data_IF_098558353010
#
_entry.id   IF_098558353010
#
_cell.length_a   1.000
_cell.length_b   1.000
_cell.length_c   1.000
_cell.angle_alpha   90.00
_cell.angle_beta   90.00
_cell.angle_gamma   90.00
#
_symmetry.space_group_name_H-M   'P 1'
#
loop_
_entity.id
_entity.type
_entity.pdbx_description
1 polymer ?
#
# COMPACT_ATOMS: atom_id res chain seq x y z
N UNK A 1 -36.45 -42.85 17.82
CA UNK A 1 -36.92 -41.77 17.59
C UNK A 1 -35.86 -40.67 17.45
N UNK A 2 -34.97 -40.30 16.21
CA UNK A 2 -33.82 -39.43 16.00
C UNK A 2 -34.29 -38.21 15.30
N UNK A 3 -34.16 -36.86 15.97
CA UNK A 3 -34.95 -35.56 15.36
C UNK A 3 -33.24 -34.94 14.90
N UNK A 4 -33.58 -35.13 13.50
CA UNK A 4 -32.57 -34.88 12.72
C UNK A 4 -32.95 -32.76 13.29
N UNK A 5 -31.55 -32.36 13.68
CA UNK A 5 -31.62 -30.58 13.74
C UNK A 5 -30.85 -30.04 12.32
N UNK A 6 -31.63 -29.89 11.21
CA UNK A 6 -31.84 -29.04 10.12
C UNK A 6 -30.97 -27.82 10.84
N UNK A 7 -29.18 -27.30 9.78
CA UNK A 7 -28.83 -26.42 9.85
C UNK A 7 -29.19 -25.16 8.95
N UNK A 8 -30.05 -23.95 9.28
CA UNK A 8 -30.27 -23.14 8.15
C UNK A 8 -29.48 -22.63 7.24
N UNK A 9 -28.69 -22.73 6.29
CA UNK A 9 -28.06 -22.08 4.93
C UNK A 9 -27.90 -20.86 5.13
N UNK A 10 -26.86 -20.17 5.75
CA UNK A 10 -26.82 -18.08 5.83
C UNK A 10 -27.18 -18.01 4.45
N UNK A 11 -27.96 -17.88 3.86
CA UNK A 11 -28.14 -17.06 2.40
C UNK A 11 -28.13 -15.82 2.35
N UNK A 12 -26.96 -15.03 1.89
CA UNK A 12 -26.71 -13.98 1.82
C UNK A 12 -28.12 -13.19 0.79
N UNK A 13 -28.32 -12.12 1.18
CA UNK A 13 -29.14 -11.65 0.57
C UNK A 13 -28.26 -10.68 -0.79
N UNK A 14 -29.37 -10.48 -1.60
CA UNK A 14 -28.92 -9.87 -3.20
C UNK A 14 -28.61 -8.60 -2.24
N UNK A 15 -29.13 -7.84 -1.53
CA UNK A 15 -29.02 -6.16 -1.39
C UNK A 15 -27.51 -5.98 -0.63
N UNK A 16 -26.74 -6.67 -0.56
CA UNK A 16 -26.14 -6.35 0.34
C UNK A 16 -24.23 -6.15 -1.09
N UNK A 17 -24.54 -6.92 -1.80
CA UNK A 17 -23.95 -6.39 -3.41
C UNK A 17 -23.95 -5.08 -4.17
N UNK A 18 -25.48 -4.53 -4.05
CA UNK A 18 -25.54 -3.13 -4.57
C UNK A 18 -25.10 -1.88 -3.16
N UNK A 19 -24.83 -2.04 -2.47
CA UNK A 19 -24.49 -1.38 -1.28
C UNK A 19 -22.92 -0.61 -1.34
N UNK A 20 -22.24 -1.79 -1.71
CA UNK A 20 -20.72 -1.85 -2.21
C UNK A 20 -20.48 -1.12 -3.44
N UNK A 21 -21.23 -1.43 -4.39
CA UNK A 21 -21.28 -0.86 -5.52
C UNK A 21 -21.90 1.25 -5.29
N UNK A 22 -22.78 1.48 -4.16
CA UNK A 22 -23.12 2.67 -4.33
C UNK A 22 -21.91 3.53 -3.40
N UNK A 23 -21.75 2.76 -2.47
CA UNK A 23 -20.29 3.02 -1.59
C UNK A 23 -18.99 3.58 -2.63
N UNK A 24 -18.79 3.13 -3.73
CA UNK A 24 -17.82 2.81 -4.85
C UNK A 24 -17.86 4.03 -5.70
N UNK A 25 -19.73 4.27 -5.61
CA UNK A 25 -19.91 5.41 -7.24
C UNK A 25 -19.73 6.51 -6.37
N UNK A 26 -20.32 6.45 -5.13
CA UNK A 26 -20.08 7.68 -4.29
C UNK A 26 -18.76 8.13 -4.25
N UNK A 27 -17.45 7.81 -3.98
CA UNK A 27 -16.16 8.40 -3.67
C UNK A 27 -15.95 8.87 -5.76
N UNK A 28 -16.74 8.34 -6.57
CA UNK A 28 -16.69 8.80 -8.39
C UNK A 28 -17.45 9.25 -8.77
N UNK A 29 -17.67 10.15 -8.52
CA UNK A 29 -19.06 11.08 -9.44
C UNK A 29 -18.31 11.75 -10.87
N UNK A 30 -18.18 10.72 -11.75
CA UNK A 30 -18.05 11.42 -13.16
C UNK A 30 -19.47 12.10 -13.34
N UNK A 31 -19.51 13.14 -13.38
CA UNK A 31 -20.26 14.46 -14.33
C UNK A 31 -19.93 13.31 -16.10
N UNK A 32 -21.41 13.37 -15.95
CA UNK A 32 -21.40 13.10 -17.38
C UNK A 32 -20.43 13.34 -18.24
N UNK A 33 -20.56 11.94 -19.75
CA UNK A 33 -19.52 12.17 -20.83
C UNK A 33 -19.70 13.56 -21.50
N UNK A 34 -18.83 14.56 -21.47
CA UNK A 34 -18.86 15.34 -22.63
C UNK A 34 -17.91 14.34 -23.87
N UNK A 35 -18.71 13.94 -25.08
CA UNK A 35 -18.23 13.37 -26.13
C UNK A 35 -16.85 14.77 -26.89
N UNK A 36 -16.07 14.24 -25.55
CA UNK A 36 -15.15 14.74 -26.24
C UNK A 36 -13.80 13.33 -27.18
N UNK A 37 -13.72 13.58 -28.03
CA UNK A 37 -12.54 12.52 -29.15
C UNK A 37 -11.43 12.61 -27.54
N UNK A 38 -11.52 10.85 -26.88
CA UNK A 38 -10.61 10.86 -25.60
C UNK A 38 -9.23 10.42 -27.22
N UNK A 39 -8.02 11.04 -26.55
CA UNK A 39 -6.84 10.81 -27.13
C UNK A 39 -6.66 9.37 -26.86
N UNK A 40 -5.96 8.97 -28.02
CA UNK A 40 -5.98 7.41 -27.92
C UNK A 40 -4.78 7.25 -26.91
N UNK A 41 -4.79 5.40 -25.73
CA UNK A 41 -3.43 5.62 -25.34
C UNK A 41 -2.27 5.53 -26.33
N UNK A 42 -0.73 5.53 -26.02
CA UNK A 42 0.03 5.27 -26.67
C UNK A 42 1.22 4.28 -26.25
N UNK A 43 1.10 3.17 -25.70
CA UNK A 43 1.62 2.43 -24.85
C UNK A 43 3.14 2.25 -26.13
N UNK A 44 4.16 2.40 -25.38
CA UNK A 44 5.50 1.56 -26.55
C UNK A 44 5.24 0.17 -26.95
N UNK A 45 4.59 0.66 -28.82
CA UNK A 45 4.66 -1.05 -29.43
C UNK A 45 5.53 -2.08 -29.06
N UNK A 46 7.18 -1.78 -28.55
CA UNK A 46 7.53 -3.13 -28.25
C UNK A 46 7.23 -3.19 -27.33
N UNK A 47 6.89 -2.69 -25.87
CA UNK A 47 6.73 -3.58 -24.59
C UNK A 47 5.12 -3.99 -24.84
N UNK A 48 4.52 -3.05 -25.43
CA UNK A 48 3.00 -3.96 -26.32
C UNK A 48 3.52 -5.41 -26.71
N UNK A 49 4.22 -5.77 -27.61
CA UNK A 49 4.58 -6.61 -28.12
C UNK A 49 5.23 -8.04 -27.63
N UNK A 50 5.94 -7.63 -26.24
CA UNK A 50 6.30 -8.76 -25.69
C UNK A 50 5.80 -8.63 -24.39
N UNK A 51 4.64 -8.12 -24.12
CA UNK A 51 3.88 -8.18 -22.90
C UNK A 51 3.40 -9.36 -22.30
N UNK A 52 2.85 -10.25 -23.59
CA UNK A 52 2.37 -11.89 -23.17
C UNK A 52 3.71 -12.99 -22.21
N UNK A 53 4.76 -12.04 -22.66
CA UNK A 53 6.00 -12.98 -22.03
C UNK A 53 5.92 -12.07 -20.24
N UNK A 54 6.17 -10.96 -20.14
CA UNK A 54 6.06 -10.22 -19.42
C UNK A 54 4.93 -10.53 -18.29
N UNK A 55 4.02 -10.87 -18.93
CA UNK A 55 2.44 -11.04 -17.95
C UNK A 55 2.56 -12.71 -17.82
N UNK A 56 3.46 -13.97 -18.37
CA UNK A 56 3.52 -14.85 -17.86
C UNK A 56 4.77 -14.85 -16.47
N UNK A 57 5.85 -14.02 -16.71
CA UNK A 57 6.44 -13.45 -15.45
C UNK A 57 5.91 -13.06 -13.68
N UNK A 58 4.72 -12.05 -14.39
CA UNK A 58 4.18 -11.74 -13.28
C UNK A 58 3.02 -13.20 -13.17
N UNK A 59 2.37 -13.53 -13.70
CA UNK A 59 1.71 -15.16 -13.28
C UNK A 59 2.05 -15.99 -12.50
N UNK A 60 3.50 -16.47 -12.96
CA UNK A 60 4.43 -17.42 -12.34
C UNK A 60 4.83 -16.42 -10.70
N UNK A 61 4.95 -15.39 -11.00
CA UNK A 61 5.01 -15.01 -9.61
C UNK A 61 3.93 -15.45 -8.86
N UNK A 62 2.84 -14.59 -9.20
CA UNK A 62 1.25 -15.08 -8.38
C UNK A 62 1.42 -16.52 -8.24
N UNK A 63 1.57 -17.12 -8.90
CA UNK A 63 1.45 -18.50 -8.52
C UNK A 63 2.44 -19.18 -7.14
N UNK A 64 3.78 -18.18 -6.94
CA UNK A 64 4.11 -18.67 -5.98
C UNK A 64 4.75 -17.50 -4.90
N UNK A 65 3.37 -17.16 -4.31
CA UNK A 65 3.47 -15.94 -3.37
C UNK A 65 4.60 -15.78 -2.71
N UNK A 66 5.21 -14.68 -1.73
CA UNK A 66 6.41 -14.99 -0.70
C UNK A 66 5.93 -13.98 0.33
N UNK A 67 6.01 -14.50 1.14
CA UNK A 67 5.70 -12.67 2.62
C UNK A 67 6.48 -12.26 2.42
N UNK A 68 6.77 -11.19 3.16
CA UNK A 68 7.17 -9.75 3.56
C UNK A 68 9.03 -10.52 4.04
N UNK A 69 10.33 -10.43 3.56
CA UNK A 69 11.37 -11.06 4.07
C UNK A 69 12.01 -12.33 3.68
N UNK A 70 10.92 -13.02 2.63
CA UNK A 70 11.28 -14.25 2.50
C UNK A 70 11.12 -14.57 0.97
N UNK A 71 10.73 -12.95 -0.08
CA UNK A 71 10.71 -13.13 -1.46
C UNK A 71 11.88 -13.35 -1.89
N UNK A 72 13.03 -14.51 -1.65
CA UNK A 72 13.85 -15.12 -2.24
C UNK A 72 13.62 -15.56 -3.34
N UNK A 73 12.42 -16.60 -3.84
CA UNK A 73 11.86 -16.78 -5.74
C UNK A 73 12.00 -15.58 -6.26
N UNK A 74 10.93 -14.95 -5.61
CA UNK A 74 11.05 -13.84 -6.43
C UNK A 74 12.09 -12.81 -6.90
N UNK A 75 13.00 -12.20 -5.83
CA UNK A 75 13.99 -11.73 -5.92
C UNK A 75 15.04 -12.41 -6.83
N UNK A 76 14.95 -13.82 -7.19
CA UNK A 76 15.79 -14.26 -7.29
C UNK A 76 15.81 -14.64 -9.74
N UNK A 77 14.48 -14.52 -9.14
CA UNK A 77 13.58 -14.42 -10.69
C UNK A 77 14.07 -13.13 -11.40
N UNK A 78 13.21 -12.12 -10.33
CA UNK A 78 14.01 -10.46 -11.26
C UNK A 78 15.27 -10.44 -11.35
N UNK A 79 16.33 -11.06 -10.38
CA UNK A 79 17.90 -10.28 -10.70
C UNK A 79 18.05 -11.17 -12.21
N UNK A 80 18.06 -12.67 -12.23
CA UNK A 80 17.60 -13.60 -12.95
C UNK A 80 17.67 -12.43 -14.38
N UNK A 81 15.74 -12.56 -14.69
CA UNK A 81 15.65 -11.33 -16.05
C UNK A 81 16.68 -10.48 -15.95
N UNK A 82 16.63 -9.62 -15.01
CA UNK A 82 17.57 -8.16 -15.71
C UNK A 82 19.10 -8.72 -15.89
N UNK A 83 19.66 -9.78 -15.19
CA UNK A 83 21.00 -10.23 -15.97
C UNK A 83 20.76 -10.99 -17.36
N UNK A 84 19.82 -11.41 -17.95
CA UNK A 84 19.53 -12.02 -18.44
C UNK A 84 19.23 -10.80 -19.79
N UNK A 85 18.82 -9.45 -19.67
CA UNK A 85 19.01 -8.48 -20.09
C UNK A 85 20.03 -7.78 -20.18
N UNK A 86 21.40 -7.88 -19.80
CA UNK A 86 22.21 -7.62 -19.34
C UNK A 86 22.43 -6.46 -18.81
N UNK A 87 21.37 -5.98 -17.78
CA UNK A 87 21.34 -5.54 -16.68
C UNK A 87 22.58 -5.35 -15.50
N UNK A 88 23.58 -4.09 -15.25
CA UNK A 88 23.77 -4.80 -13.85
C UNK A 88 23.33 -5.14 -12.62
N UNK A 89 23.40 -5.92 -11.88
CA UNK A 89 22.07 -6.34 -10.91
C UNK A 89 22.75 -6.25 -9.08
N UNK A 90 22.47 -5.76 -8.43
CA UNK A 90 23.14 -5.62 -6.74
C UNK A 90 21.82 -6.00 -6.29
N UNK A 91 21.93 -7.32 -5.10
CA UNK A 91 21.15 -7.83 -4.23
C UNK A 91 21.49 -7.81 -2.59
N UNK A 92 20.81 -8.31 -2.15
CA UNK A 92 20.30 -8.29 -0.57
C UNK A 92 19.98 -6.78 -0.07
N UNK A 93 19.91 -5.62 -0.31
CA UNK A 93 19.11 -4.30 0.17
C UNK A 93 17.88 -5.23 1.22
N UNK A 94 17.82 -4.62 1.93
CA UNK A 94 16.42 -5.09 2.75
C UNK A 94 16.37 -6.47 2.98
N UNK A 95 17.54 -7.96 2.94
CA UNK A 95 17.56 -8.73 2.80
C UNK A 95 17.08 -9.50 1.42
N UNK A 96 16.13 -9.15 0.44
CA UNK A 96 15.38 -9.85 -0.53
C UNK A 96 15.54 -8.75 -2.02
N UNK A 97 15.44 -7.68 -1.48
CA UNK A 97 15.90 -6.39 -2.49
C UNK A 97 16.64 -6.78 -3.70
N UNK A 98 15.99 -6.13 -4.78
CA UNK A 98 16.94 -6.04 -5.82
C UNK A 98 17.20 -4.43 -6.57
N UNK A 99 18.51 -4.50 -7.22
CA UNK A 99 18.16 -3.11 -7.47
C UNK A 99 18.81 -3.32 -9.05
N UNK A 100 18.53 -3.01 -10.16
CA UNK A 100 19.01 -2.85 -11.59
C UNK A 100 19.72 -1.82 -11.60
N UNK A 101 20.73 -1.85 -12.69
CA UNK A 101 21.23 -0.23 -13.08
C UNK A 101 21.16 -0.05 -14.77
N UNK A 102 20.70 0.57 -15.29
CA UNK A 102 20.68 0.76 -16.19
C UNK A 102 21.41 2.19 -16.44
N UNK A 103 22.40 2.39 -17.54
CA UNK A 103 23.32 3.87 -17.54
C UNK A 103 23.60 3.73 -18.78
N UNK A 104 23.54 5.17 -19.73
CA UNK A 104 23.64 5.96 -20.58
C UNK A 104 24.26 7.09 -20.42
N UNK A 105 25.26 7.23 -21.65
CA UNK A 105 26.08 8.18 -21.66
C UNK A 105 26.67 8.73 -20.64
N UNK A 106 26.99 10.30 -20.28
CA UNK A 106 28.26 10.57 -19.36
C UNK A 106 27.60 11.31 -18.74
N UNK A 107 26.29 11.87 -17.81
CA UNK A 107 25.61 12.61 -17.28
C UNK A 107 25.65 11.92 -16.01
N UNK A 108 25.82 12.96 -14.44
CA UNK A 108 26.12 12.17 -13.19
C UNK A 108 24.38 11.87 -12.71
N UNK A 109 23.31 12.66 -13.35
CA UNK A 109 22.16 12.44 -13.50
C UNK A 109 21.34 10.81 -13.07
N UNK A 110 20.61 10.79 -11.93
CA UNK A 110 19.92 9.57 -11.78
C UNK A 110 18.85 9.88 -11.35
N UNK A 111 17.54 8.88 -11.92
CA UNK A 111 16.77 8.63 -10.99
C UNK A 111 16.41 6.86 -10.60
N UNK A 112 15.40 7.03 -9.37
CA UNK A 112 15.06 5.40 -8.85
C UNK A 112 13.70 5.10 -9.50
N UNK A 113 13.54 4.05 -9.68
CA UNK A 113 11.68 3.49 -10.17
C UNK A 113 11.43 2.24 -9.18
N UNK A 114 10.59 2.76 -8.50
CA UNK A 114 10.57 1.18 -7.67
C UNK A 114 9.36 0.38 -7.85
N UNK A 115 9.11 -0.90 -7.66
CA UNK A 115 8.24 -1.79 -7.05
C UNK A 115 8.61 -2.64 -5.99
N UNK A 116 7.37 -2.31 -5.71
CA UNK A 116 7.09 -4.11 -4.50
C UNK A 116 7.08 -5.41 -4.82
N UNK A 117 7.37 -6.27 -4.04
CA UNK A 117 7.42 -7.74 -4.02
C UNK A 117 6.98 -8.55 -3.41
N UNK A 118 6.41 -8.15 -2.29
CA UNK A 118 5.74 -9.36 -1.49
C UNK A 118 4.59 -9.40 -1.21
N UNK A 119 3.94 -10.70 -0.81
CA UNK A 119 2.76 -11.11 -0.86
C UNK A 119 2.18 -11.12 0.59
N UNK A 120 1.29 -11.57 0.93
CA UNK A 120 -0.01 -11.22 1.95
C UNK A 120 -0.28 -12.47 2.55
N UNK A 121 -0.26 -12.77 3.97
CA UNK A 121 -0.80 -14.32 4.64
C UNK A 121 -2.06 -14.37 4.74
N UNK A 122 -2.66 -15.02 3.54
CA UNK A 122 -4.69 -14.64 3.05
C UNK A 122 -4.87 -16.12 2.07
N UNK A 123 -5.38 -16.30 2.51
CA UNK A 123 -5.93 -17.49 1.04
C UNK A 123 -6.74 -17.25 -0.11
N UNK A 124 -6.29 -17.34 -1.02
CA UNK A 124 -6.72 -17.10 -2.35
C UNK A 124 -7.98 -18.01 -2.74
N UNK A 125 -9.45 -17.28 -3.34
CA UNK A 125 -10.00 -17.88 -3.36
C UNK A 125 -10.74 -18.36 -5.13
N UNK A 126 -9.81 -17.55 -6.20
CA UNK A 126 -9.50 -18.11 -7.12
C UNK A 126 -9.38 -19.33 -7.79
N UNK A 127 -9.73 -19.55 -8.87
CA UNK A 127 -9.19 -20.99 -9.28
C UNK A 127 -9.11 -20.79 -11.12
N UNK A 128 -8.03 -19.79 -11.34
CA UNK A 128 -7.71 -19.66 -12.62
C UNK A 128 -6.42 -20.58 -12.68
N UNK A 129 -5.38 -20.57 -13.63
CA UNK A 129 -4.07 -21.32 -13.72
C UNK A 129 -3.20 -20.49 -13.45
N UNK A 130 -3.42 -19.32 -13.17
CA UNK A 130 -2.17 -19.22 -12.02
C UNK A 130 -2.54 -18.32 -10.35
N UNK A 131 -3.52 -18.90 -9.99
CA UNK A 131 -3.81 -18.55 -8.39
C UNK A 131 -2.81 -19.79 -8.08
N UNK A 132 -2.80 -19.00 -6.45
CA UNK A 132 -1.59 -19.22 -5.78
C UNK A 132 -1.60 -21.17 -5.43
N UNK A 133 -0.26 -21.62 -5.85
CA UNK A 133 -0.27 -22.79 -5.41
C UNK A 133 0.61 -23.10 -3.94
N UNK A 134 0.58 -22.16 -2.76
CA UNK A 134 1.03 -21.97 -1.81
C UNK A 134 0.00 -21.66 -0.84
N UNK A 135 -0.97 -22.26 0.18
CA UNK A 135 -1.56 -22.52 1.30
C UNK A 135 -1.43 -21.46 1.79
N UNK A 136 -2.61 -20.33 2.27
CA UNK A 136 -2.51 -19.35 3.25
C UNK A 136 -1.47 -17.99 2.55
N UNK A 137 -1.27 -17.79 1.16
CA UNK A 137 -0.26 -16.86 0.75
C UNK A 137 -1.26 -16.67 -0.48
N UNK A 138 -1.39 -15.16 -0.88
CA UNK A 138 -1.63 -14.84 -2.50
C UNK A 138 -1.37 -13.31 -2.23
N UNK A 139 -0.64 -12.84 -3.55
CA UNK A 139 -0.33 -11.62 -4.22
C UNK A 139 -2.25 -10.93 -4.08
N UNK A 140 -2.56 -10.36 -3.27
CA UNK A 140 -3.81 -10.03 -3.38
C UNK A 140 -3.71 -8.06 -3.15
N UNK A 141 -2.31 -7.73 -3.62
CA UNK A 141 -2.04 -6.10 -3.11
C UNK A 141 -1.54 -5.99 -4.83
N UNK A 142 -1.44 -6.89 -5.54
CA UNK A 142 -1.16 -6.77 -6.81
C UNK A 142 0.61 -6.33 -7.12
N UNK A 143 1.76 -6.40 -5.95
CA UNK A 143 3.26 -7.00 -6.56
C UNK A 143 3.22 -7.03 -7.14
N UNK A 144 3.10 -8.65 -7.51
CA UNK A 144 3.47 -9.47 -9.22
C UNK A 144 3.09 -8.54 -10.10
N UNK A 145 2.18 -7.67 -10.08
CA UNK A 145 1.99 -6.83 -11.10
C UNK A 145 2.72 -5.37 -11.33
N UNK A 146 3.19 -4.95 -10.00
CA UNK A 146 3.61 -3.98 -10.11
C UNK A 146 5.50 -4.10 -10.59
N UNK A 147 5.64 -5.36 -10.08
CA UNK A 147 7.36 -6.15 -10.26
C UNK A 147 7.11 -6.23 -11.83
N UNK A 148 6.16 -7.10 -12.43
CA UNK A 148 6.04 -6.94 -14.35
C UNK A 148 6.41 -5.55 -15.26
N UNK A 149 5.15 -4.85 -14.36
CA UNK A 149 5.51 -3.27 -14.90
C UNK A 149 6.85 -2.72 -14.67
N UNK A 150 7.58 -2.68 -14.24
CA UNK A 150 9.06 -2.55 -14.05
C UNK A 150 10.14 -3.38 -14.50
N UNK A 151 9.91 -4.72 -14.73
CA UNK A 151 10.00 -5.75 -15.45
C UNK A 151 9.79 -5.12 -16.89
N UNK A 152 8.74 -5.13 -17.12
CA UNK A 152 8.89 -4.63 -18.56
C UNK A 152 9.33 -3.27 -19.25
N UNK A 153 9.32 -2.16 -18.37
CA UNK A 153 10.39 -0.96 -18.52
C UNK A 153 11.86 -1.35 -18.50
N UNK A 154 12.29 -2.21 -17.48
CA UNK A 154 13.69 -2.86 -17.56
C UNK A 154 13.86 -3.47 -18.92
N UNK A 155 13.63 -4.04 -19.53
CA UNK A 155 13.74 -5.02 -20.74
C UNK A 155 13.89 -3.91 -21.63
N UNK A 156 12.48 -3.04 -22.32
CA UNK A 156 12.75 -2.13 -23.00
C UNK A 156 14.14 -1.14 -23.26
N UNK A 157 14.30 -0.48 -21.54
CA UNK A 157 15.48 -0.08 -21.42
C UNK A 157 17.06 -0.54 -21.54
N UNK A 158 16.69 -2.37 -21.82
CA UNK A 158 17.88 -2.54 -21.37
C UNK A 158 18.65 -2.64 -23.17
N UNK A 159 17.91 -2.34 -24.16
CA UNK A 159 18.25 -2.54 -25.45
C UNK A 159 17.82 -0.97 -26.15
N UNK A 160 16.95 -0.10 -25.44
CA UNK A 160 16.29 1.51 -26.20
C UNK A 160 16.54 2.00 -25.02
N UNK A 161 18.26 2.44 -25.39
CA UNK A 161 18.78 3.82 -24.17
C UNK A 161 18.26 4.99 -24.68
N UNK A 162 17.34 6.06 -24.66
CA UNK A 162 17.02 7.23 -25.62
C UNK A 162 17.57 8.35 -23.95
N UNK A 163 18.28 8.13 -23.10
CA UNK A 163 18.24 9.40 -22.41
C UNK A 163 19.96 9.21 -22.25
N UNK A 164 20.61 10.41 -21.47
CA UNK A 164 21.72 10.45 -20.52
C UNK A 164 21.62 10.66 -19.41
N UNK A 165 22.04 9.40 -18.63
CA UNK A 165 21.86 9.45 -16.94
C UNK A 165 21.97 7.97 -16.36
N UNK A 166 21.92 7.80 -15.29
CA UNK A 166 21.23 6.62 -14.76
C UNK A 166 20.09 6.51 -14.20
N UNK A 167 19.29 4.83 -14.63
CA UNK A 167 17.94 4.42 -14.16
C UNK A 167 18.44 3.36 -12.82
N UNK A 168 17.81 3.66 -11.80
CA UNK A 168 17.97 2.62 -11.09
C UNK A 168 16.45 1.54 -10.97
N UNK A 169 16.25 0.73 -10.94
CA UNK A 169 15.41 -0.11 -10.91
C UNK A 169 14.82 -0.93 -9.44
N UNK A 170 14.25 -0.56 -8.57
CA UNK A 170 14.34 -0.91 -7.30
C UNK A 170 13.13 -1.97 -6.64
N UNK A 171 13.50 -2.88 -6.93
CA UNK A 171 12.47 -4.17 -6.39
C UNK A 171 12.65 -4.04 -4.77
N UNK A 172 11.20 -3.73 -4.30
CA UNK A 172 11.65 -3.44 -3.16
C UNK A 172 10.97 -4.92 -2.53
N UNK A 173 11.43 -5.02 -1.17
CA UNK A 173 10.49 -6.40 -0.33
C UNK A 173 9.73 -5.92 0.83
N UNK A 174 8.74 -6.26 1.27
CA UNK A 174 8.34 -6.20 2.47
C UNK A 174 7.65 -4.87 2.83
N UNK A 175 6.78 -4.87 1.98
CA UNK A 175 5.69 -3.06 2.34
C UNK A 175 4.65 -3.41 2.98
N UNK A 176 3.96 -4.76 3.32
CA UNK A 176 2.92 -5.45 3.97
C UNK A 176 3.68 -5.50 5.50
N UNK A 177 3.33 -4.56 5.94
CA UNK A 177 3.98 -4.25 7.34
C UNK A 177 5.47 -4.36 8.02
N UNK A 178 6.17 -4.58 6.83
CA UNK A 178 7.86 -5.00 7.16
C UNK A 178 8.66 -3.63 6.78
N UNK A 179 7.73 -2.82 6.01
CA UNK A 179 9.10 -1.34 6.17
C UNK A 179 10.36 -1.70 5.29
N UNK A 180 9.89 -2.55 4.62
CA UNK A 180 11.27 -2.80 3.71
C UNK A 180 11.81 -1.51 2.59
N UNK A 181 11.14 -0.31 2.72
CA UNK A 181 11.83 0.92 2.16
C UNK A 181 12.80 1.71 2.96
N UNK A 182 12.30 1.50 4.48
CA UNK A 182 13.19 1.64 5.49
C UNK A 182 14.21 0.77 5.55
N UNK A 183 14.57 -0.26 5.56
CA UNK A 183 15.35 -1.29 5.89
C UNK A 183 16.64 -1.44 4.41
N UNK A 184 15.70 -0.90 3.32
CA UNK A 184 16.83 -0.53 1.75
C UNK A 184 17.28 0.36 2.20
N UNK A 185 16.81 1.98 2.50
CA UNK A 185 17.98 2.71 2.99
C UNK A 185 19.00 2.79 4.19
N UNK A 186 18.21 1.86 5.37
CA UNK A 186 19.50 1.66 6.15
C UNK A 186 20.78 0.68 5.79
N UNK A 187 20.65 -0.10 5.05
CA UNK A 187 21.67 -0.99 4.35
C UNK A 187 22.27 0.35 3.17
N UNK A 188 22.00 1.15 2.60
CA UNK A 188 22.85 2.02 2.60
C UNK A 188 22.08 2.21 1.05
N UNK A 189 20.74 1.89 0.28
CA UNK A 189 20.19 1.96 -0.85
C UNK A 189 20.69 3.47 -1.25
N UNK A 190 20.15 4.78 -0.24
CA UNK A 190 20.88 6.10 -1.38
C UNK A 190 22.50 6.49 -1.31
N UNK A 191 22.97 5.69 -0.68
CA UNK A 191 24.61 5.94 -0.59
C UNK A 191 25.27 5.34 -1.61
N UNK A 192 24.76 3.97 -1.83
CA UNK A 192 24.87 3.24 -3.05
C UNK A 192 24.61 3.57 -3.95
N UNK A 193 23.46 4.25 -4.72
CA UNK A 193 22.65 4.19 -6.05
C UNK A 193 22.06 5.99 -5.66
N UNK A 194 22.57 6.54 -5.19
CA UNK A 194 23.05 8.29 -5.47
C UNK A 194 21.98 8.57 -6.74
N UNK A 195 21.02 9.19 -6.44
CA UNK A 195 19.92 9.59 -7.09
C UNK A 195 19.22 10.65 -6.83
N UNK A 196 18.16 11.85 -7.87
CA UNK A 196 17.70 12.85 -7.92
C UNK A 196 16.72 12.95 -7.03
N UNK A 197 15.81 11.96 -7.80
CA UNK A 197 14.37 11.46 -7.17
C UNK A 197 14.11 9.94 -7.57
N UNK A 198 13.00 9.72 -6.98
CA UNK A 198 12.39 8.12 -6.53
C UNK A 198 10.87 8.47 -6.88
N UNK A 199 10.75 7.52 -7.97
CA UNK A 199 8.95 7.54 -8.45
C UNK A 199 8.92 5.69 -7.79
N UNK A 200 7.18 5.67 -7.11
CA UNK A 200 6.52 4.62 -7.25
C UNK A 200 5.53 4.29 -7.63
N UNK A 201 4.68 3.18 -8.43
CA UNK A 201 3.77 3.10 -8.99
C UNK A 201 2.17 1.89 -8.40
N UNK A 202 1.44 2.21 -7.81
CA UNK A 202 0.03 1.08 -7.43
C UNK A 202 -1.01 0.91 -8.33
N UNK A 203 -1.17 -0.69 -8.92
CA UNK A 203 -2.47 -0.75 -9.52
C UNK A 203 -3.76 -0.13 -8.30
N UNK A 204 -4.88 0.67 -8.89
CA UNK A 204 -5.96 0.36 -8.43
C UNK A 204 -7.36 0.30 -9.11
N UNK A 205 -7.72 -0.91 -8.19
CA UNK A 205 -9.35 -1.66 -8.41
C UNK A 205 -10.12 -0.10 -8.40
N UNK A 206 -11.49 -0.20 -9.25
CA UNK A 206 -12.23 0.86 -9.34
C UNK A 206 -11.41 2.13 -10.69
N UNK A 207 -10.42 2.50 -10.84
CA UNK A 207 -9.62 2.81 -11.68
C UNK A 207 -10.21 2.41 -13.10
N UNK A 208 -10.37 2.27 -13.82
CA UNK A 208 -10.52 1.73 -15.56
C UNK A 208 -8.99 1.66 -15.96
N UNK A 209 -8.77 0.26 -16.48
CA UNK A 209 -7.49 0.36 -17.31
C UNK A 209 -7.33 1.85 -17.95
N UNK A 210 -6.07 2.37 -18.19
CA UNK A 210 -5.56 3.41 -18.62
C UNK A 210 -6.05 4.67 -18.11
N UNK A 211 -6.60 4.72 -17.26
CA UNK A 211 -6.54 6.00 -15.87
C UNK A 211 -5.55 5.80 -15.03
N UNK A 212 -4.84 6.83 -14.96
CA UNK A 212 -3.41 7.27 -14.55
C UNK A 212 -4.23 8.50 -12.99
N UNK A 213 -4.00 8.35 -11.56
CA UNK A 213 -4.20 9.13 -10.75
C UNK A 213 -3.08 9.85 -9.77
N UNK A 214 -2.84 10.63 -9.53
CA UNK A 214 -2.08 11.44 -8.38
C UNK A 214 -2.34 12.62 -8.03
N UNK A 215 -1.63 12.71 -6.59
CA UNK A 215 -1.86 14.26 -6.26
C UNK A 215 -0.80 15.08 -5.41
N UNK A 216 -0.50 16.27 -5.44
CA UNK A 216 0.73 16.80 -4.61
C UNK A 216 0.17 16.51 -3.20
N UNK A 217 0.92 16.50 -2.60
CA UNK A 217 1.13 16.87 -1.13
C UNK A 217 0.55 15.29 -0.43
N UNK A 218 0.13 14.95 1.29
CA UNK A 218 -0.44 13.87 1.36
C UNK A 218 -1.43 13.25 0.32
N UNK A 219 -1.10 11.74 0.29
CA UNK A 219 -1.66 11.05 -0.42
C UNK A 219 -2.40 9.56 0.09
N UNK A 220 -1.53 8.95 1.18
CA UNK A 220 -2.01 8.00 2.03
C UNK A 220 -1.46 8.32 3.11
N UNK A 221 -2.31 7.99 4.19
CA UNK A 221 -1.93 8.05 5.17
C UNK A 221 -0.79 7.36 6.52
N UNK A 222 -0.57 8.19 7.59
CA UNK A 222 0.39 7.19 8.28
C UNK A 222 0.32 5.91 8.86
N UNK A 223 0.86 4.86 9.07
CA UNK A 223 0.49 3.74 9.64
C UNK A 223 0.72 3.37 11.25
N UNK A 224 -0.08 3.86 12.02
CA UNK A 224 0.49 3.69 13.55
C UNK A 224 -0.58 2.71 14.59
N UNK A 225 0.09 1.74 15.50
CA UNK A 225 -0.34 1.14 16.34
C UNK A 225 -0.19 1.78 17.86
N UNK A 226 -1.38 1.35 18.69
CA UNK A 226 -1.08 1.27 20.63
C UNK A 226 -1.55 0.03 20.85
N UNK A 227 -0.87 0.04 22.12
CA UNK A 227 -1.42 -0.60 23.10
C UNK A 227 -1.48 0.04 24.21
N UNK A 228 -2.48 -0.28 25.21
CA UNK A 228 -2.34 0.12 26.31
C UNK A 228 -2.97 -1.18 27.23
N UNK A 229 -2.50 -1.14 28.50
CA UNK A 229 -2.60 -1.96 29.62
C UNK A 229 -2.58 -1.56 30.81
N UNK A 230 -4.36 -1.60 30.93
CA UNK A 230 -4.75 -0.95 32.56
C UNK A 230 -4.64 -1.98 33.42
N UNK A 231 -3.96 -1.39 34.61
CA UNK A 231 -3.44 -2.40 35.60
C UNK A 231 -4.86 -1.93 36.95
N UNK A 232 -6.04 -2.42 37.41
CA UNK A 232 -6.53 -2.28 38.61
C UNK A 232 -5.92 -3.58 39.81
N UNK A 233 -6.96 -3.94 40.55
CA UNK A 233 -6.89 -5.12 41.39
C UNK A 233 -8.13 -6.20 41.55
N UNK A 234 -7.97 -6.92 41.61
CA UNK A 234 -9.20 -7.95 41.21
C UNK A 234 -9.89 -8.38 42.41
N UNK A 235 -10.85 -9.13 42.35
CA UNK A 235 -11.71 -9.10 43.68
C UNK A 235 -12.89 -9.85 43.01
N UNK A 236 -13.63 -10.21 44.09
CA UNK A 236 -14.85 -10.96 43.94
C UNK A 236 -16.10 -10.11 43.24
N UNK A 237 -16.59 -10.49 42.30
CA UNK A 237 -17.55 -9.52 41.52
C UNK A 237 -18.99 -9.27 42.47
N UNK A 238 -19.12 -10.28 43.84
CA UNK A 238 -19.85 -9.39 45.06
C UNK A 238 -19.32 -8.15 45.55
N UNK A 239 -17.88 -8.08 45.69
CA UNK A 239 -17.30 -7.45 46.70
C UNK A 239 -16.24 -6.15 45.94
N UNK A 240 -16.86 -5.58 44.80
CA UNK A 240 -16.42 -4.76 44.48
C UNK A 240 -15.83 -3.53 45.01
N UNK A 241 -16.00 -3.06 45.51
CA UNK A 241 -15.32 -2.22 46.24
C UNK A 241 -13.94 -2.43 47.20
N UNK A 242 -13.68 -3.88 47.32
CA UNK A 242 -12.23 -4.43 47.40
C UNK A 242 -11.25 -4.33 46.43
N UNK A 243 -11.58 -4.19 45.34
CA UNK A 243 -11.02 -4.12 43.66
C UNK A 243 -11.16 -2.90 43.16
N UNK A 244 -10.10 -2.12 42.03
CA UNK A 244 -9.90 -1.54 41.09
C UNK A 244 -10.45 -2.19 39.94
N UNK A 245 -11.38 -2.01 39.29
CA UNK A 245 -11.80 -2.85 37.98
C UNK A 245 -11.70 -2.34 36.87
N UNK A 246 -10.79 -2.53 36.18
CA UNK A 246 -10.71 -2.00 35.08
C UNK A 246 -11.07 -1.67 34.12
N UNK A 247 -12.63 -2.64 33.49
CA UNK A 247 -13.27 -2.61 32.27
C UNK A 247 -13.90 -1.15 32.16
N UNK A 248 -14.50 -0.63 33.30
CA UNK A 248 -14.92 0.54 33.16
C UNK A 248 -14.31 1.52 32.85
N UNK A 249 -12.53 1.83 33.21
CA UNK A 249 -11.84 2.35 32.85
C UNK A 249 -11.48 2.17 31.12
N UNK A 250 -11.59 1.38 31.19
CA UNK A 250 -11.35 0.74 29.36
C UNK A 250 -12.26 1.41 28.81
N UNK A 251 -13.62 1.19 29.25
CA UNK A 251 -15.04 1.53 28.34
C UNK A 251 -14.81 2.99 27.95
N UNK A 252 -14.19 3.77 29.55
CA UNK A 252 -14.19 5.67 29.31
C UNK A 252 -13.06 5.84 27.83
N UNK A 253 -12.37 5.20 28.61
CA UNK A 253 -10.89 5.75 27.48
C UNK A 253 -11.67 5.24 25.53
N UNK A 254 -12.20 3.96 25.88
CA UNK A 254 -12.81 3.79 23.99
C UNK A 254 -13.51 5.18 23.77
N UNK A 255 -14.30 5.51 24.31
CA UNK A 255 -15.14 7.21 24.27
C UNK A 255 -14.53 8.20 24.39
N UNK A 256 -13.33 8.49 25.29
CA UNK A 256 -12.62 9.43 25.55
C UNK A 256 -12.02 9.57 24.12
N UNK A 257 -10.96 8.68 23.48
CA UNK A 257 -10.52 8.68 22.38
C UNK A 257 -10.91 9.50 21.04
N UNK A 258 -12.38 9.25 21.17
CA UNK A 258 -13.40 9.87 19.92
C UNK A 258 -12.78 10.98 20.35
N UNK A 259 -13.47 12.09 21.15
CA UNK A 259 -12.93 13.06 21.63
C UNK A 259 -11.84 13.91 20.96
N UNK A 260 -11.19 13.29 20.65
CA UNK A 260 -9.44 13.71 20.42
C UNK A 260 -9.66 14.35 18.89
N UNK A 261 -10.14 13.39 18.07
CA UNK A 261 -10.71 13.26 16.72
C UNK A 261 -11.56 14.43 16.34
N UNK A 262 -12.12 14.40 17.41
CA UNK A 262 -13.96 15.62 17.27
C UNK A 262 -13.70 16.83 17.94
N UNK A 263 -12.62 17.36 18.60
CA UNK A 263 -12.78 18.35 19.54
C UNK A 263 -10.97 18.92 19.69
N UNK A 264 -10.16 18.20 19.11
CA UNK A 264 -8.63 18.73 19.70
C UNK A 264 -8.08 18.77 18.30
N UNK A 265 -8.12 18.14 17.17
CA UNK A 265 -8.03 17.90 15.92
C UNK A 265 -8.44 19.19 15.31
N UNK A 266 -7.74 19.46 14.51
CA UNK A 266 -7.75 20.83 13.53
C UNK A 266 -9.25 20.29 12.49
N UNK A 267 -10.42 21.26 12.66
CA UNK A 267 -11.13 20.62 11.98
C UNK A 267 -11.15 20.38 10.20
N UNK A 268 -10.03 20.77 9.29
CA UNK A 268 -9.98 20.47 8.51
C UNK A 268 -8.76 19.74 8.22
N UNK A 269 -8.40 18.84 9.00
CA UNK A 269 -7.40 17.97 8.93
C UNK A 269 -7.51 16.54 9.05
N UNK A 270 -7.49 15.68 8.59
CA UNK A 270 -8.11 13.99 9.06
C UNK A 270 -7.20 13.35 9.82
N UNK A 271 -7.95 12.91 10.48
CA UNK A 271 -7.16 11.40 11.42
C UNK A 271 -8.46 10.66 11.95
N UNK A 272 -7.91 9.40 12.76
CA UNK A 272 -8.84 8.63 12.96
C UNK A 272 -7.86 8.01 14.22
N UNK A 273 -8.93 7.32 14.95
CA UNK A 273 -8.56 6.25 16.09
C UNK A 273 -9.52 5.04 16.09
N UNK A 274 -8.67 4.22 15.81
CA UNK A 274 -9.39 3.08 16.09
C UNK A 274 -9.50 2.53 17.18
N UNK A 275 -9.91 1.82 18.16
CA UNK A 275 -9.87 0.82 19.24
C UNK A 275 -10.38 -0.42 18.11
N UNK A 276 -9.13 -1.47 18.00
CA UNK A 276 -9.84 -2.53 17.40
C UNK A 276 -10.08 -3.97 18.33
N UNK A 277 -9.36 -3.90 19.23
CA UNK A 277 -9.51 -5.13 20.26
C UNK A 277 -9.22 -4.68 21.88
N UNK A 278 -10.13 -5.20 22.41
CA UNK A 278 -10.54 -4.70 23.83
C UNK A 278 -10.65 -6.29 24.60
N UNK A 279 -9.79 -6.71 25.53
CA UNK A 279 -9.70 -8.42 26.48
C UNK A 279 -9.82 -7.72 27.61
N UNK A 280 -10.94 -8.24 28.85
CA UNK A 280 -10.46 -7.93 29.77
C UNK A 280 -11.54 -9.45 30.73
N UNK A 281 -10.89 -9.65 31.62
CA UNK A 281 -11.59 -10.93 32.50
C UNK A 281 -11.82 -12.49 31.80
N UNK A 282 -12.04 -13.33 32.71
CA UNK A 282 -12.30 -14.52 31.88
C UNK A 282 -13.80 -15.39 32.94
N UNK A 283 -13.96 -15.25 33.91
CA UNK A 283 -15.02 -15.60 34.98
C UNK A 283 -15.82 -14.38 35.10
N UNK A 284 -17.50 -15.17 34.63
CA UNK A 284 -18.49 -13.69 35.41
C UNK A 284 -18.25 -13.63 36.97
N UNK A 285 -17.64 -13.86 38.05
CA UNK A 285 -18.15 -13.95 39.38
C UNK A 285 -16.40 -13.40 39.56
N UNK A 286 -15.50 -13.30 38.66
CA UNK A 286 -14.34 -12.15 39.35
C UNK A 286 -14.14 -10.94 38.47
N UNK A 287 -13.81 -9.81 38.71
CA UNK A 287 -13.31 -8.41 38.70
C UNK A 287 -12.00 -8.84 38.33
N UNK A 288 -11.63 -8.42 37.42
CA UNK A 288 -9.80 -8.91 36.73
C UNK A 288 -8.74 -8.26 37.25
N UNK A 289 -7.63 -8.50 37.00
CA UNK A 289 -6.52 -7.38 37.72
C UNK A 289 -6.38 -6.55 36.66
N UNK A 290 -6.42 -6.87 35.30
CA UNK A 290 -6.14 -6.07 34.00
C UNK A 290 -6.76 -6.08 32.84
N UNK A 291 -6.63 -4.91 31.97
CA UNK A 291 -7.55 -4.91 30.53
C UNK A 291 -6.54 -4.27 29.44
N UNK A 292 -6.66 -4.96 28.56
CA UNK A 292 -5.50 -4.42 27.58
C UNK A 292 -6.67 -3.57 26.20
N UNK A 293 -6.00 -2.60 25.63
CA UNK A 293 -7.15 -2.17 24.33
C UNK A 293 -5.68 -2.27 23.61
N UNK A 294 -6.07 -2.34 22.11
CA UNK A 294 -5.24 -1.80 21.12
C UNK A 294 -6.40 -1.62 19.76
N UNK A 295 -5.40 -0.99 19.01
CA UNK A 295 -6.00 -0.26 18.14
C UNK A 295 -4.83 0.59 16.84
N UNK A 296 -5.53 1.10 16.08
CA UNK A 296 -4.71 1.83 14.83
C UNK A 296 -4.98 3.38 15.17
N UNK A 297 -3.94 3.65 14.41
CA UNK A 297 -4.07 5.78 14.23
C UNK A 297 -3.29 5.93 12.94
N UNK A 298 -4.50 6.52 12.33
CA UNK A 298 -4.24 7.17 11.12
C UNK A 298 -4.25 8.92 10.67
N UNK A 299 -3.00 9.29 10.29
CA UNK A 299 -2.97 10.92 10.00
C UNK A 299 -2.33 10.85 8.27
N UNK A 300 -2.51 12.46 8.14
CA UNK A 300 -2.21 12.74 7.04
C UNK A 300 -0.96 13.93 7.16
N UNK A 301 -0.59 14.34 8.58
CA UNK A 301 0.12 15.54 8.94
C UNK A 301 0.77 15.29 9.83
N UNK A 302 2.37 14.98 10.31
CA UNK A 302 3.12 14.64 11.51
C UNK A 302 3.01 15.38 13.09
N UNK A 303 1.99 16.89 12.44
CA UNK A 303 2.12 17.13 13.76
C UNK A 303 0.53 17.17 14.25
N UNK A 304 -0.01 16.28 13.53
CA UNK A 304 -1.55 16.08 14.34
C UNK A 304 -1.24 14.40 14.95
N UNK A 305 -0.35 13.72 14.40
CA UNK A 305 0.00 12.60 14.78
C UNK A 305 0.72 12.79 15.94
N UNK A 306 1.46 13.58 15.89
CA UNK A 306 2.42 14.30 17.25
C UNK A 306 1.58 14.66 18.42
N UNK A 307 -0.13 15.26 18.16
CA UNK A 307 -0.79 15.81 18.59
C UNK A 307 -2.07 14.78 19.23
N UNK A 308 -2.30 13.72 18.37
CA UNK A 308 -3.02 12.51 19.15
C UNK A 308 -2.36 11.52 19.58
N UNK A 309 -1.18 11.01 19.49
CA UNK A 309 0.13 10.51 20.40
C UNK A 309 -0.28 11.12 21.79
N UNK A 310 0.28 12.19 22.07
CA UNK A 310 0.04 13.30 23.47
C UNK A 310 -1.02 13.30 23.88
N UNK A 311 -2.28 13.43 23.22
CA UNK A 311 -3.36 13.36 23.77
C UNK A 311 -3.71 12.19 24.09
N UNK A 312 -3.90 11.23 23.84
CA UNK A 312 -3.60 9.79 23.66
C UNK A 312 -3.60 8.86 24.72
N UNK A 313 -1.63 9.25 25.34
CA UNK A 313 -0.98 9.42 26.35
C UNK A 313 -1.98 10.07 27.50
N UNK A 314 -2.10 11.05 27.42
CA UNK A 314 -2.22 12.24 28.90
C UNK A 314 -3.95 11.70 28.97
N UNK A 315 -4.66 11.66 28.32
CA UNK A 315 -6.22 10.86 28.57
C UNK A 315 -6.23 9.38 29.34
N UNK A 316 -4.89 8.45 28.76
CA UNK A 316 -4.92 7.59 29.17
C UNK A 316 -4.44 7.36 30.90
N UNK A 317 -3.50 8.53 31.05
CA UNK A 317 -3.12 8.14 32.43
C UNK A 317 -3.99 9.06 33.26
N UNK A 318 -4.28 9.81 32.86
CA UNK A 318 -5.43 10.67 33.53
C UNK A 318 -6.94 9.69 34.19
N UNK A 319 -7.44 9.07 33.08
CA UNK A 319 -8.34 8.49 33.24
C UNK A 319 -8.14 7.41 34.11
N UNK A 320 -7.10 6.73 33.96
CA UNK A 320 -6.82 5.47 34.59
C UNK A 320 -6.47 6.16 36.07
N UNK A 321 -5.97 6.86 36.63
CA UNK A 321 -5.58 7.26 37.94
C UNK A 321 -7.15 8.05 38.56
N UNK A 322 -7.68 8.73 37.74
CA UNK A 322 -9.10 8.91 37.98
C UNK A 322 -10.04 7.99 38.80
N UNK A 323 -9.61 6.36 38.31
CA UNK A 323 -10.66 5.66 38.92
C UNK A 323 -9.89 4.38 39.93
N UNK A 324 -8.55 5.17 40.28
CA UNK A 324 -7.32 4.56 41.29
C UNK A 324 -6.47 3.21 40.36
N UNK A 325 -6.91 3.21 39.44
CA UNK A 325 -5.95 2.35 38.02
C UNK A 325 -4.79 3.05 38.20
N UNK A 326 -3.59 2.46 37.27
CA UNK A 326 -2.77 3.04 36.66
C UNK A 326 -2.04 1.82 35.52
N UNK A 327 -1.82 2.67 34.27
CA UNK A 327 -1.50 2.07 32.75
C UNK A 327 -0.76 2.24 32.20
N UNK A 328 -0.32 1.73 31.46
CA UNK A 328 0.97 1.44 30.50
C UNK A 328 0.26 1.53 29.20
N UNK A 329 1.08 2.78 28.45
CA UNK A 329 0.80 3.26 27.42
C UNK A 329 2.00 3.23 26.51
N UNK A 330 1.96 2.26 25.40
CA UNK A 330 2.91 2.26 24.09
C UNK A 330 2.32 2.28 23.09
N UNK A 331 2.95 3.27 22.44
CA UNK A 331 3.15 3.85 20.74
C UNK A 331 3.98 3.81 19.77
N UNK A 332 3.32 2.98 18.77
CA UNK A 332 4.53 2.23 17.75
C UNK A 332 4.17 3.10 16.24
N UNK A 333 4.77 4.30 15.57
CA UNK A 333 4.90 4.62 14.48
C UNK A 333 5.38 3.26 13.75
N UNK A 334 4.81 3.07 12.50
CA UNK A 334 5.03 2.48 11.65
C UNK A 334 5.49 2.59 10.34
N UNK A 335 4.58 3.78 9.91
CA UNK A 335 4.71 4.17 8.54
C UNK A 335 4.47 5.80 8.59
N UNK A 336 5.33 6.75 8.19
CA UNK A 336 4.68 7.82 7.72
C UNK A 336 3.60 8.27 6.85
N UNK A 337 3.59 9.06 6.78
CA UNK A 337 2.17 9.59 5.92
C UNK A 337 2.81 9.39 4.56
N UNK A 338 2.45 9.26 3.40
CA UNK A 338 2.68 9.58 1.71
C UNK A 338 2.58 10.90 1.42
N UNK A 339 3.55 11.43 1.02
CA UNK A 339 3.30 12.71 0.61
C UNK A 339 4.37 13.40 -0.70
N UNK A 340 3.85 13.32 -1.68
CA UNK A 340 3.67 13.89 -2.79
C UNK A 340 4.70 14.90 -3.14
N UNK A 341 5.78 15.20 -3.60
CA UNK A 341 6.03 16.68 -4.00
C UNK A 341 5.80 16.61 -5.27
N UNK A 342 5.36 18.31 -4.97
CA UNK A 342 5.00 18.99 -6.22
C UNK A 342 5.23 19.29 -7.14
N UNK A 343 6.50 19.04 -7.22
CA UNK A 343 7.46 19.59 -8.83
C UNK A 343 7.50 17.84 -9.11
N UNK A 344 7.52 16.85 -8.96
CA UNK A 344 7.92 15.64 -9.39
C UNK A 344 6.51 15.21 -9.28
N UNK A 345 5.44 15.37 -9.05
CA UNK A 345 3.76 15.20 -9.12
C UNK A 345 3.23 15.84 -10.56
N UNK A 346 3.49 17.55 -10.81
CA UNK A 346 3.37 17.75 -11.97
C UNK A 346 4.08 17.21 -12.78
N UNK A 347 5.40 17.13 -12.92
CA UNK A 347 6.62 16.06 -13.96
C UNK A 347 5.67 14.69 -14.36
N UNK A 348 5.37 13.74 -13.14
CA UNK A 348 4.62 12.70 -13.63
C UNK A 348 3.14 12.69 -14.14
N UNK A 349 2.19 13.86 -13.97
CA UNK A 349 1.27 14.41 -14.48
C UNK A 349 1.42 14.34 -16.49
N UNK A 350 2.50 15.38 -16.66
CA UNK A 350 2.92 15.62 -17.84
C UNK A 350 3.03 14.05 -18.80
N UNK A 351 3.91 13.51 -17.84
CA UNK A 351 4.47 12.18 -18.16
C UNK A 351 3.14 11.23 -18.84
N UNK A 352 2.02 10.63 -17.71
CA UNK A 352 0.88 10.21 -17.52
C UNK A 352 -0.09 10.80 -19.03
N UNK A 353 0.28 11.93 -19.22
CA UNK A 353 -0.67 12.22 -20.36
C UNK A 353 -0.05 12.06 -21.62
N UNK A 354 1.45 11.94 -21.98
CA UNK A 354 1.84 11.53 -22.86
C UNK A 354 1.79 9.83 -23.32
N UNK A 355 1.20 8.95 -22.18
CA UNK A 355 0.95 7.69 -22.17
C UNK A 355 -0.82 7.40 -22.51
N UNK A 356 -1.51 7.78 -21.83
CA UNK A 356 -2.90 7.76 -21.37
C UNK A 356 -4.28 8.72 -22.28
N UNK A 357 -3.63 9.89 -22.84
CA UNK A 357 -3.94 10.91 -22.89
C UNK A 357 -4.70 11.65 -21.73
N UNK A 358 -4.74 13.43 -22.11
CA UNK A 358 -4.87 13.98 -20.96
C UNK A 358 -6.06 13.86 -20.13
N UNK A 359 -6.96 13.42 -20.63
CA UNK A 359 -8.53 13.05 -20.16
C UNK A 359 -8.37 11.81 -18.86
N UNK A 360 -7.57 11.34 -19.53
CA UNK A 360 -7.47 10.14 -18.49
C UNK A 360 -6.41 9.97 -17.40
N UNK A 361 -5.80 11.21 -17.16
CA UNK A 361 -4.71 11.93 -15.90
C UNK A 361 -5.78 12.03 -14.80
N UNK A 362 -6.18 11.69 -13.59
CA UNK A 362 -6.98 12.13 -12.23
C UNK A 362 -6.20 12.70 -11.49
N UNK A 363 -7.11 13.73 -10.35
CA UNK A 363 -6.49 13.80 -9.21
C UNK A 363 -6.78 12.82 -8.47
N UNK A 364 -6.18 12.36 -7.50
CA UNK A 364 -6.16 11.06 -6.65
C UNK A 364 -6.96 11.38 -5.28
N UNK A 365 -7.52 10.82 -4.77
CA UNK A 365 -8.68 10.98 -3.08
C UNK A 365 -7.75 10.33 -2.22
N UNK A 366 -7.43 11.51 -1.28
CA UNK A 366 -6.45 10.77 -0.48
C UNK A 366 -7.29 9.56 0.29
N UNK A 367 -6.65 8.42 0.85
CA UNK A 367 -7.12 7.95 1.35
C UNK A 367 -6.09 6.97 2.71
N UNK A 368 -7.36 6.65 3.71
CA UNK A 368 -6.26 5.83 5.13
C UNK A 368 -5.85 4.66 4.63
N UNK A 369 -5.36 4.41 3.76
CA UNK A 369 -3.99 3.52 3.39
C UNK A 369 -3.06 4.21 3.51
N UNK A 370 -2.14 3.07 3.69
CA UNK A 370 -0.68 3.42 4.28
C UNK A 370 0.41 2.20 3.04
N UNK A 371 1.30 3.30 2.94
CA UNK A 371 2.23 2.40 1.91
C UNK A 371 3.97 3.05 2.43
N UNK A 372 4.55 1.96 2.67
CA UNK A 372 5.96 2.17 2.73
C UNK A 372 7.01 3.29 2.22
N UNK A 373 6.86 3.20 1.00
CA UNK A 373 7.41 4.21 -0.57
C UNK A 373 7.60 5.91 0.45
N UNK A 374 6.82 5.62 1.56
CA UNK A 374 6.87 7.19 2.27
C UNK A 374 8.10 7.30 2.92
N UNK A 375 8.70 6.25 3.28
CA UNK A 375 9.92 6.81 3.94
C UNK A 375 11.07 7.04 2.44
N UNK A 376 10.83 6.57 1.81
CA UNK A 376 11.60 7.11 0.27
C UNK A 376 11.59 8.73 0.37
N UNK A 377 10.03 9.28 0.23
CA UNK A 377 9.80 10.83 0.15
C UNK A 377 9.91 11.80 1.37
N UNK A 378 10.51 11.26 2.34
CA UNK A 378 11.14 11.45 3.61
C UNK A 378 12.52 11.87 2.87
N UNK A 379 13.04 11.24 2.59
CA UNK A 379 14.74 11.41 2.21
C UNK A 379 15.24 12.10 0.67
N UNK A 380 14.08 11.77 0.01
CA UNK A 380 14.25 12.01 -1.47
C UNK A 380 13.02 12.64 -2.23
N UNK A 381 13.36 13.82 -3.13
CA UNK A 381 11.95 14.30 -3.95
C UNK A 381 11.32 13.25 -4.48
N UNK A 382 10.57 12.76 -4.83
CA UNK A 382 9.82 11.82 -5.87
C UNK A 382 7.92 11.90 -5.62
N UNK A 383 7.32 10.81 -6.64
CA UNK A 383 5.63 10.97 -6.60
C UNK A 383 5.80 9.61 -6.82
N UNK A 384 4.17 8.88 -5.87
CA UNK A 384 3.81 8.05 -5.81
C UNK A 384 2.42 7.90 -7.03
N UNK A 385 2.52 7.16 -7.80
CA UNK A 385 0.91 7.40 -8.44
C UNK A 385 0.26 6.12 -8.44
N UNK A 386 -0.99 6.33 -8.78
CA UNK A 386 -1.61 4.85 -9.27
C UNK A 386 -2.19 5.15 -10.47
N UNK A 387 -2.33 3.40 -11.06
CA UNK A 387 -3.04 3.25 -12.43
C UNK A 387 -3.90 2.42 -12.06
N UNK A 388 -4.96 2.26 -13.01
CA UNK A 388 -6.61 1.83 -13.06
C UNK A 388 -6.24 0.26 -13.04
N UNK A 389 -6.72 -0.57 -12.11
CA UNK A 389 -6.67 -2.31 -12.34
C UNK A 389 -8.13 -2.72 -12.93
N UNK A 390 -9.22 -2.03 -13.03
CA UNK A 390 -10.55 -2.54 -13.43
C UNK A 390 -11.11 -2.38 -12.20
N UNK A 391 -12.51 -2.63 -12.81
CA UNK A 391 -13.89 -3.56 -12.05
C UNK A 391 -13.67 -5.06 -12.21
N UNK A 392 -13.02 -5.57 -12.69
CA UNK A 392 -12.48 -7.11 -12.77
C UNK A 392 -12.86 -7.87 -13.82
N UNK A 393 -12.97 -7.18 -14.56
CA UNK A 393 -13.80 -7.63 -15.96
C UNK A 393 -12.74 -8.60 -16.89
N UNK A 394 -11.72 -7.66 -16.53
CA UNK A 394 -10.21 -9.17 -17.18
C UNK A 394 -10.39 -10.27 -16.43
N UNK A 395 -10.66 -10.61 -15.54
CA UNK A 395 -10.42 -11.78 -15.11
C UNK A 395 -11.10 -13.09 -15.64
N UNK A 396 -10.17 -13.99 -15.71
CA UNK A 396 -10.39 -15.47 -16.26
C UNK A 396 -11.51 -16.79 -16.18
N UNK A 397 -11.74 -17.42 -16.60
CA UNK A 397 -12.51 -18.42 -16.13
C UNK A 397 -12.02 -19.42 -14.95
N UNK A 398 -12.88 -19.27 -14.06
CA UNK A 398 -12.01 -19.80 -12.95
C UNK A 398 -11.68 -18.49 -11.49
N UNK A 399 -12.23 -18.01 -11.93
CA UNK A 399 -12.30 -16.73 -10.79
C UNK A 399 -13.53 -16.69 -9.82
N UNK A 400 -13.19 -16.22 -8.64
CA UNK A 400 -14.97 -16.62 -7.67
C UNK A 400 -15.31 -15.39 -7.56
N UNK A 401 -16.64 -15.19 -7.46
CA UNK A 401 -17.70 -14.48 -7.39
C UNK A 401 -17.49 -13.28 -6.64
N UNK A 402 -16.69 -13.26 -5.66
CA UNK A 402 -16.49 -12.06 -4.90
C UNK A 402 -15.82 -10.10 -5.55
N UNK A 403 -15.62 -9.65 -4.89
CA UNK A 403 -15.51 -8.45 -5.67
C UNK A 403 -13.59 -8.28 -6.08
N UNK A 404 -13.65 -7.80 -6.88
CA UNK A 404 -11.36 -7.49 -7.54
C UNK A 404 -11.41 -6.25 -6.82
N UNK A 405 -11.07 -6.35 -5.01
CA UNK A 405 -10.40 -5.03 -4.48
C UNK A 405 -9.39 -5.95 -3.87
N UNK A 406 -8.11 -4.56 -3.46
CA UNK A 406 -7.05 -4.88 -2.77
C UNK A 406 -7.35 -5.73 -1.67
N UNK A 407 -6.78 -6.41 -1.10
CA UNK A 407 -6.51 -7.15 0.05
C UNK A 407 -7.91 -8.38 -0.11
N UNK A 408 -8.76 -8.27 -1.27
CA UNK A 408 -9.54 -9.09 -1.38
C UNK A 408 -9.10 -10.76 -1.92
N UNK A 409 -9.66 -12.04 -1.76
CA UNK A 409 -9.35 -13.08 -1.67
C UNK A 409 -9.87 -13.23 -3.38
N UNK A 410 -10.06 -12.50 -3.95
CA UNK A 410 -10.54 -12.82 -5.36
C UNK A 410 -9.96 -11.78 -6.23
N UNK A 411 -9.28 -10.94 -5.81
CA UNK A 411 -8.25 -10.55 -6.42
C UNK A 411 -7.69 -10.39 -7.30
N UNK A 412 -7.30 -10.39 -8.43
CA UNK A 412 -6.53 -10.38 -9.37
C UNK A 412 -5.98 -9.01 -10.35
N UNK A 413 -4.62 -9.04 -10.68
CA UNK A 413 -3.97 -8.12 -11.34
C UNK A 413 -4.30 -8.06 -13.14
N UNK A 414 -4.70 -6.95 -13.62
CA UNK A 414 -5.01 -6.78 -14.67
C UNK A 414 -3.54 -6.73 -15.74
N UNK A 415 -3.29 -7.83 -16.39
CA UNK A 415 -2.03 -7.79 -17.40
C UNK A 415 -2.23 -6.81 -18.43
N UNK A 416 -3.14 -6.23 -19.06
CA UNK A 416 -3.66 -5.34 -19.77
C UNK A 416 -2.65 -4.04 -19.59
N UNK A 417 -2.84 -3.75 -17.80
CA UNK A 417 -2.04 -2.52 -17.71
C UNK A 417 -0.71 -3.14 -17.60
N UNK A 418 -0.13 -3.99 -17.97
CA UNK A 418 1.59 -3.98 -17.85
C UNK A 418 2.11 -3.10 -18.65
N UNK A 419 1.63 -3.08 -20.42
CA UNK A 419 2.11 -2.53 -21.05
C UNK A 419 1.92 -0.15 -20.86
N UNK A 420 0.68 -0.15 -20.28
CA UNK A 420 0.90 1.28 -19.86
C UNK A 420 1.83 1.70 -19.24
N UNK A 421 1.45 0.51 -17.81
CA UNK A 421 2.83 0.78 -16.79
C UNK A 421 4.25 1.01 -16.93
N UNK A 422 4.87 -0.11 -17.81
CA UNK A 422 5.98 -0.14 -18.41
C UNK A 422 5.98 1.00 -19.58
N UNK A 423 5.63 1.34 -19.91
CA UNK A 423 5.91 2.59 -21.26
C UNK A 423 5.59 3.83 -20.05
N UNK A 424 5.45 4.42 -19.24
CA UNK A 424 5.47 5.44 -18.29
C UNK A 424 6.42 5.12 -17.68
N UNK A 425 7.26 4.43 -17.71
CA UNK A 425 8.24 4.23 -16.60
C UNK A 425 9.80 4.45 -17.81
N UNK A 426 9.13 4.09 -18.32
CA UNK A 426 10.48 4.35 -19.84
C UNK A 426 9.82 5.89 -20.30
N UNK A 427 8.95 6.23 -20.69
CA UNK A 427 8.85 7.60 -20.91
C UNK A 427 9.13 8.73 -19.44
N UNK A 428 9.26 8.11 -18.42
CA UNK A 428 9.16 9.02 -16.86
C UNK A 428 11.05 9.31 -16.85
N UNK A 429 11.67 7.81 -17.65
CA UNK A 429 13.06 8.04 -17.59
C UNK A 429 13.62 9.15 -18.90
N UNK A 430 12.84 8.59 -19.74
CA UNK A 430 13.56 9.29 -20.88
C UNK A 430 12.92 11.06 -20.87
N UNK A 431 12.11 11.39 -20.29
CA UNK A 431 11.49 13.03 -20.15
C UNK A 431 12.53 13.57 -19.26
N UNK A 432 12.33 12.61 -17.83
CA UNK A 432 13.58 13.42 -16.61
C UNK A 432 14.78 13.74 -17.11
N UNK A 433 15.64 12.88 -18.08
CA UNK A 433 16.64 13.27 -18.42
C UNK A 433 17.15 14.21 -19.49
N UNK A 434 15.74 14.82 -20.53
CA UNK A 434 15.61 15.41 -21.44
C UNK A 434 15.68 17.16 -21.06
N UNK A 435 14.60 17.26 -20.04
CA UNK A 435 13.98 18.17 -19.25
C UNK A 435 14.62 18.41 -17.99
N UNK A 436 14.97 17.89 -16.92
CA UNK A 436 15.73 18.16 -15.89
C UNK A 436 17.00 19.09 -16.12
N UNK A 437 17.19 20.55 -15.35
CA UNK A 437 18.57 20.32 -15.47
C UNK A 437 19.76 19.44 -14.60
N UNK A 438 20.82 20.50 -15.15
CA UNK A 438 22.13 19.51 -14.44
C UNK A 438 22.09 19.68 -12.78
N UNK A 439 22.41 19.26 -11.78
CA UNK A 439 22.01 19.28 -10.19
C UNK A 439 23.76 20.36 -10.41
N UNK A 440 23.24 21.37 -9.75
CA UNK A 440 24.27 22.49 -9.18
C UNK A 440 25.51 21.37 -8.78
N UNK A 441 26.72 21.51 -9.13
CA UNK A 441 28.02 20.56 -8.90
C UNK A 441 28.33 21.35 -7.40
#
# INVERSE_FOLDING_TARGET
>A
MAALIENPACSVRPHETAAWADILNRFWKTDEPCLATVSPMKPIEQIVAFNAEIAAVRREIHAHPELRYDEHRTSELVANKLAEWGIEVHRGLGKTGVVGVVRQGSSRRAIGLRADMDALPMTELNRFAHASRIAGRMHACGHDGHTAMLLAAARHLSSHRNFDGTVYLVFQPAEEGGAGAREMMRDGLFERFPMQAIFGMHNWPGLKPGQIAMRPGPMLASSNEFRIVLKGRGTHAALPHLGIDPIPVACQLVQAFQTIVSRNRNPIDAALISVTMLHAGEATNVVPDSAELRGTVRTFRPETLDMVESRMRETTEHTASAFGASAEFHFHRNYPSLINHEAETRFCRTVAADVVGADNVFEFEPTMGAEDFAFFLEKMPGCYVVIGNGVGDHRAAGHGLGPCVLHGPHYDFNDEIIPIGGSFWVRLAERWFAEAPEPAV
#
